data_IF_142735826273
#
_entry.id   IF_142735826273
#
_cell.length_a   1.000
_cell.length_b   1.000
_cell.length_c   1.000
_cell.angle_alpha   90.00
_cell.angle_beta   90.00
_cell.angle_gamma   90.00
#
_symmetry.space_group_name_H-M   'P 1'
#
loop_
_entity.id
_entity.type
_entity.pdbx_description
1 polymer ?
#
# COMPACT_ATOMS: atom_id res chain seq x y z
N UNK A 1 10.52 -36.63 -9.87
CA UNK A 1 9.94 -34.90 -9.44
C UNK A 1 10.76 -34.48 -10.95
N UNK A 2 9.39 -34.18 -11.86
CA UNK A 2 10.29 -33.20 -13.09
C UNK A 2 10.64 -31.90 -12.80
N UNK A 3 11.61 -31.64 -14.08
CA UNK A 3 12.36 -30.44 -14.00
C UNK A 3 11.60 -29.25 -13.81
N UNK A 4 10.20 -29.19 -14.41
CA UNK A 4 9.41 -28.24 -14.47
C UNK A 4 8.73 -28.57 -13.17
N UNK A 5 8.64 -29.15 -12.03
CA UNK A 5 8.10 -28.75 -10.49
C UNK A 5 9.31 -28.32 -9.56
N UNK A 6 10.56 -28.61 -10.14
CA UNK A 6 11.45 -28.01 -9.38
C UNK A 6 12.00 -26.49 -9.51
N UNK A 7 11.53 -26.12 -10.72
CA UNK A 7 11.75 -24.66 -11.58
C UNK A 7 10.73 -23.58 -10.67
N UNK A 8 9.29 -24.22 -10.87
CA UNK A 8 8.14 -24.24 -10.40
C UNK A 8 8.52 -23.68 -8.65
N UNK A 9 9.00 -24.85 -7.88
CA UNK A 9 9.43 -24.66 -6.64
C UNK A 9 10.56 -23.59 -6.23
N UNK A 10 11.10 -23.63 -7.16
CA UNK A 10 12.23 -22.62 -7.11
C UNK A 10 11.84 -20.95 -7.32
N UNK A 11 10.88 -20.75 -8.19
CA UNK A 11 10.25 -19.55 -8.34
C UNK A 11 9.67 -18.81 -7.54
N UNK A 12 8.64 -19.98 -6.93
CA UNK A 12 7.63 -19.53 -5.58
C UNK A 12 8.25 -19.21 -4.43
N UNK A 13 9.70 -20.21 -4.16
CA UNK A 13 10.65 -19.90 -3.08
C UNK A 13 11.09 -18.61 -3.35
N UNK A 14 11.64 -17.72 -4.00
CA UNK A 14 12.11 -16.66 -4.71
C UNK A 14 11.05 -15.43 -4.59
N UNK A 15 9.78 -15.72 -5.03
CA UNK A 15 8.51 -14.73 -4.94
C UNK A 15 8.32 -14.63 -2.59
N UNK A 16 8.65 -15.85 -2.27
CA UNK A 16 7.98 -15.95 -1.47
C UNK A 16 9.51 -15.00 -0.57
N UNK A 17 10.50 -14.91 -1.01
CA UNK A 17 11.77 -14.73 0.00
C UNK A 17 11.78 -13.08 -0.67
N UNK A 18 11.55 -12.68 -1.38
CA UNK A 18 11.25 -11.27 -2.06
C UNK A 18 10.19 -10.42 -0.88
N UNK A 19 9.07 -10.77 -1.28
CA UNK A 19 7.82 -10.84 0.02
C UNK A 19 8.10 -10.43 1.37
N UNK A 20 9.10 -11.74 1.66
CA UNK A 20 9.62 -11.81 3.20
C UNK A 20 10.78 -10.87 3.43
N UNK A 21 11.37 -10.18 2.49
CA UNK A 21 12.30 -9.25 3.07
C UNK A 21 11.29 -7.97 2.98
N UNK A 22 10.69 -7.75 1.92
CA UNK A 22 10.38 -6.37 1.87
C UNK A 22 9.41 -6.27 3.37
N UNK A 23 8.50 -7.64 3.76
CA UNK A 23 7.58 -7.38 4.88
C UNK A 23 9.04 -7.45 6.14
N UNK A 24 9.88 -7.47 6.42
CA UNK A 24 11.17 -7.23 7.07
C UNK A 24 11.12 -6.38 7.19
N UNK A 25 11.69 -5.33 6.00
CA UNK A 25 12.16 -3.51 5.79
C UNK A 25 10.80 -3.11 6.61
N UNK A 26 9.90 -3.53 6.45
CA UNK A 26 8.44 -3.12 6.69
C UNK A 26 8.03 -2.71 8.20
N UNK A 27 8.51 -3.91 9.01
CA UNK A 27 8.17 -4.47 10.17
C UNK A 27 9.44 -3.50 11.25
N UNK A 28 11.03 -3.75 10.66
CA UNK A 28 11.98 -3.32 11.32
C UNK A 28 12.12 -1.90 11.37
N UNK A 29 11.78 -1.31 10.29
CA UNK A 29 12.11 0.23 9.65
C UNK A 29 10.97 1.08 10.39
N UNK A 30 9.45 0.98 9.85
CA UNK A 30 8.35 2.13 10.08
C UNK A 30 8.17 2.16 11.32
N UNK A 31 8.02 2.87 12.04
CA UNK A 31 7.61 3.75 13.29
C UNK A 31 6.30 3.97 13.18
N UNK A 32 5.65 3.78 14.57
CA UNK A 32 4.21 4.57 14.57
C UNK A 32 4.38 6.14 14.37
N UNK A 33 5.45 6.38 15.05
CA UNK A 33 5.73 8.37 14.77
C UNK A 33 5.98 8.95 13.59
N UNK A 34 6.05 8.06 12.50
CA UNK A 34 6.02 8.22 10.93
C UNK A 34 4.39 8.44 10.76
N UNK A 35 3.28 7.92 10.83
CA UNK A 35 2.12 8.41 11.38
C UNK A 35 1.13 8.76 11.73
N UNK A 36 1.68 8.67 13.23
CA UNK A 36 1.06 9.68 14.16
C UNK A 36 2.24 10.23 15.14
N UNK A 37 2.88 11.60 14.54
CA UNK A 37 3.97 12.24 15.05
C UNK A 37 3.67 12.86 16.28
N UNK A 38 4.02 12.66 17.19
CA UNK A 38 3.56 13.52 18.82
C UNK A 38 3.10 14.92 18.81
N UNK A 39 2.41 15.25 19.24
CA UNK A 39 1.49 16.62 19.37
C UNK A 39 2.58 17.37 20.43
N UNK A 40 3.49 18.43 19.84
CA UNK A 40 4.65 19.18 20.16
C UNK A 40 5.64 19.15 19.96
N UNK A 41 6.25 18.60 18.98
CA UNK A 41 7.67 18.68 17.98
C UNK A 41 7.25 19.55 17.47
N UNK A 42 7.80 20.88 17.45
CA UNK A 42 7.91 22.14 16.48
C UNK A 42 7.59 21.74 14.91
N UNK A 43 6.50 21.92 14.77
CA UNK A 43 5.77 23.36 14.38
C UNK A 43 3.90 23.18 14.22
N UNK A 44 3.82 24.22 14.89
CA UNK A 44 1.73 24.01 14.70
C UNK A 44 1.18 24.28 13.45
N UNK A 45 1.80 23.09 12.33
CA UNK A 45 1.44 22.98 10.81
C UNK A 45 2.20 21.44 10.56
N UNK A 46 1.42 20.44 9.93
CA UNK A 46 2.11 19.54 9.94
C UNK A 46 2.85 19.26 8.59
N UNK A 47 3.90 19.31 9.48
CA UNK A 47 5.60 19.04 8.87
C UNK A 47 5.53 17.82 8.33
N UNK A 48 4.92 18.17 7.00
CA UNK A 48 5.41 16.81 6.54
C UNK A 48 7.36 16.62 5.97
N UNK A 49 7.61 15.55 6.04
CA UNK A 49 9.03 16.29 5.40
C UNK A 49 9.21 16.25 4.00
N UNK A 50 8.24 15.89 3.31
CA UNK A 50 8.21 16.55 1.71
C UNK A 50 8.59 14.68 0.94
N UNK A 51 8.92 14.18 1.97
CA UNK A 51 10.00 12.44 0.76
C UNK A 51 9.11 11.54 1.97
N UNK A 52 9.58 10.39 0.99
CA UNK A 52 9.05 9.43 2.09
C UNK A 52 9.99 8.37 3.65
N UNK A 53 9.04 8.06 3.87
CA UNK A 53 9.60 7.49 5.26
C UNK A 53 11.20 6.73 4.70
N UNK A 54 11.72 6.62 6.05
CA UNK A 54 13.07 5.94 6.05
C UNK A 54 12.32 4.25 5.54
N UNK A 55 11.60 3.58 5.43
CA UNK A 55 11.01 2.41 5.70
C UNK A 55 10.69 2.58 4.14
N UNK A 56 9.72 3.22 3.04
CA UNK A 56 9.61 3.08 1.66
C UNK A 56 10.74 3.43 1.20
N UNK A 57 11.55 4.34 1.40
CA UNK A 57 13.00 4.23 1.14
C UNK A 57 13.79 2.95 1.11
N UNK A 58 14.01 2.63 1.82
CA UNK A 58 14.55 1.10 2.20
C UNK A 58 13.80 -0.06 1.54
N UNK A 59 12.68 -0.01 1.36
CA UNK A 59 12.17 -1.27 0.67
C UNK A 59 11.97 -0.60 -0.93
N UNK A 60 11.81 0.62 -1.50
CA UNK A 60 12.47 1.12 -3.01
C UNK A 60 13.47 0.66 -3.22
N UNK A 61 14.69 0.99 -2.33
CA UNK A 61 15.87 1.17 -2.73
C UNK A 61 16.10 -1.03 -3.35
N UNK A 62 15.72 -1.70 -2.21
CA UNK A 62 15.44 -2.71 -2.43
C UNK A 62 14.63 -3.50 -3.81
N UNK A 63 13.87 -3.06 -4.18
CA UNK A 63 13.20 -3.43 -5.24
C UNK A 63 13.75 -3.36 -6.24
N UNK A 64 13.93 -2.06 -6.68
CA UNK A 64 14.79 -1.16 -7.87
C UNK A 64 16.10 -1.85 -7.67
N UNK A 65 17.26 -1.69 -6.91
CA UNK A 65 18.44 -2.26 -7.07
C UNK A 65 18.29 -3.82 -7.06
N UNK A 66 18.00 -4.36 -6.36
CA UNK A 66 17.83 -6.36 -6.25
C UNK A 66 16.83 -6.88 -7.01
N UNK A 67 15.75 -6.45 -7.00
CA UNK A 67 14.51 -7.38 -7.71
C UNK A 67 14.40 -6.81 -9.38
N UNK A 68 14.65 -5.59 -9.53
CA UNK A 68 14.24 -5.18 -11.29
C UNK A 68 14.88 -5.74 -12.10
N UNK A 69 16.12 -5.65 -11.82
CA UNK A 69 17.33 -5.94 -13.08
C UNK A 69 16.92 -7.60 -13.10
N UNK A 70 16.73 -8.50 -11.96
CA UNK A 70 16.66 -10.11 -11.83
C UNK A 70 15.58 -10.60 -12.80
N UNK A 71 14.28 -9.47 -12.99
CA UNK A 71 13.33 -9.82 -14.06
C UNK A 71 13.35 -10.01 -15.21
N UNK A 72 15.02 -8.98 -15.72
CA UNK A 72 14.88 -9.45 -17.03
C UNK A 72 15.16 -10.96 -17.82
N UNK A 73 15.49 -11.80 -16.58
CA UNK A 73 15.83 -13.33 -16.14
C UNK A 73 14.65 -14.26 -16.84
N UNK A 74 13.82 -13.38 -16.57
CA UNK A 74 12.30 -14.01 -16.87
C UNK A 74 11.50 -14.08 -17.85
N UNK A 75 11.33 -14.30 -19.13
CA UNK A 75 10.71 -14.08 -20.52
C UNK A 75 9.64 -15.05 -20.59
N UNK A 76 8.97 -14.30 -21.57
CA UNK A 76 7.74 -15.10 -22.30
C UNK A 76 6.73 -14.89 -21.13
N UNK A 77 5.74 -16.09 -21.04
CA UNK A 77 4.33 -16.22 -20.25
C UNK A 77 4.80 -16.34 -19.09
N UNK A 78 6.03 -17.14 -18.58
CA UNK A 78 6.47 -17.30 -17.47
C UNK A 78 6.82 -16.31 -16.39
N UNK A 79 7.58 -15.26 -17.40
CA UNK A 79 7.80 -13.88 -16.36
C UNK A 79 6.84 -12.99 -16.53
N UNK A 80 6.02 -13.11 -17.55
CA UNK A 80 4.65 -12.51 -17.05
C UNK A 80 3.99 -12.90 -16.09
N UNK A 81 4.18 -14.07 -15.35
CA UNK A 81 2.72 -14.49 -14.53
C UNK A 81 3.75 -14.62 -13.04
N UNK A 82 4.97 -14.63 -13.16
CA UNK A 82 5.86 -14.27 -12.13
C UNK A 82 6.01 -12.86 -11.66
N UNK A 83 5.72 -12.31 -12.60
CA UNK A 83 5.65 -10.54 -12.28
C UNK A 83 4.24 -9.82 -11.53
N UNK A 84 3.21 -10.96 -12.32
CA UNK A 84 1.81 -10.62 -12.14
C UNK A 84 1.40 -11.17 -10.67
N UNK A 85 2.27 -12.45 -10.30
CA UNK A 85 1.81 -12.84 -8.95
C UNK A 85 2.96 -12.07 -7.78
N UNK A 86 4.44 -11.56 -8.18
CA UNK A 86 5.00 -10.43 -7.36
C UNK A 86 4.76 -9.18 -6.80
N UNK A 87 3.80 -8.52 -8.04
CA UNK A 87 3.10 -7.79 -7.59
C UNK A 87 1.56 -7.86 -7.04
N UNK A 88 1.09 -8.99 -6.97
CA UNK A 88 -0.18 -9.22 -6.12
C UNK A 88 0.58 -9.22 -4.59
N UNK A 89 1.45 -10.27 -4.25
CA UNK A 89 1.89 -10.36 -3.43
C UNK A 89 2.62 -9.13 -1.98
N UNK A 90 2.97 -8.28 -3.08
CA UNK A 90 3.61 -6.73 -2.52
C UNK A 90 2.80 -6.40 -2.16
N UNK A 91 1.91 -6.52 -3.30
CA UNK A 91 0.49 -5.55 -2.79
C UNK A 91 -0.48 -5.89 -1.53
N UNK A 92 -0.11 -6.96 -1.25
CA UNK A 92 -1.21 -7.45 0.09
C UNK A 92 -0.09 -7.25 1.08
N UNK A 93 0.99 -7.07 0.97
CA UNK A 93 2.27 -6.93 2.04
C UNK A 93 1.97 -5.60 2.23
N UNK A 94 2.11 -4.58 1.59
CA UNK A 94 1.79 -3.53 1.66
C UNK A 94 0.18 -2.98 2.55
N UNK A 95 -0.78 -3.40 2.40
CA UNK A 95 -2.39 -3.42 2.42
C UNK A 95 -1.79 -3.74 4.13
N UNK A 96 -1.62 -4.97 4.27
CA UNK A 96 -1.62 -5.71 5.63
C UNK A 96 -0.56 -4.85 6.34
N UNK A 97 0.60 -4.32 5.62
CA UNK A 97 1.43 -3.43 6.30
C UNK A 97 0.82 -1.91 7.22
N UNK A 98 -0.03 -1.42 6.22
CA UNK A 98 -0.81 -0.10 6.69
C UNK A 98 -1.34 -0.55 7.24
N UNK A 99 -2.64 -1.63 7.64
CA UNK A 99 -3.78 -1.94 8.72
C UNK A 99 -2.68 -1.65 10.35
N UNK A 100 -1.33 -2.20 10.12
CA UNK A 100 -1.05 -1.75 11.69
C UNK A 100 -0.94 -0.76 12.38
N UNK A 101 -1.03 0.08 11.80
CA UNK A 101 -1.20 1.88 12.17
C UNK A 101 -2.31 2.44 12.35
N UNK A 102 -2.20 3.71 13.07
CA UNK A 102 -3.30 4.97 13.23
C UNK A 102 -2.51 5.87 12.11
N UNK A 103 -3.43 6.47 11.77
CA UNK A 103 -2.97 8.13 11.33
C UNK A 103 -3.66 8.98 11.69
N UNK A 104 -2.79 9.86 11.95
CA UNK A 104 -3.30 11.70 12.14
C UNK A 104 -3.21 11.91 10.65
N UNK A 105 -3.72 13.20 10.45
CA UNK A 105 -4.05 14.07 9.00
C UNK A 105 -2.74 13.97 8.42
N UNK A 106 -1.85 14.53 9.04
CA UNK A 106 -0.47 14.49 8.73
C UNK A 106 -0.08 13.58 8.51
N UNK A 107 0.04 11.88 9.17
CA UNK A 107 0.17 10.47 8.99
C UNK A 107 -0.15 9.89 7.70
N UNK A 108 -1.75 10.22 7.35
CA UNK A 108 -2.10 10.03 6.23
C UNK A 108 -1.74 10.49 5.01
N UNK A 109 -1.63 11.72 4.74
CA UNK A 109 -0.93 12.16 4.08
C UNK A 109 0.78 11.97 3.80
N UNK A 110 1.37 11.48 4.91
CA UNK A 110 2.88 10.79 4.61
C UNK A 110 2.56 9.61 4.25
N UNK A 111 1.40 8.18 4.52
CA UNK A 111 0.95 7.39 3.88
C UNK A 111 0.76 7.81 1.81
N UNK A 112 0.42 8.42 1.96
CA UNK A 112 0.10 8.43 0.44
C UNK A 112 1.43 9.25 -0.48
N UNK A 113 2.35 10.04 0.19
CA UNK A 113 3.81 9.91 -0.15
C UNK A 113 4.39 8.85 -0.45
N UNK A 114 4.21 7.86 0.49
CA UNK A 114 5.26 6.60 0.51
C UNK A 114 4.79 5.69 -0.75
N UNK A 115 3.02 5.41 -0.77
CA UNK A 115 2.53 4.90 -1.90
C UNK A 115 3.05 5.00 -3.30
N UNK A 116 2.96 6.95 -3.40
CA UNK A 116 3.19 7.23 -5.08
C UNK A 116 4.66 6.59 -5.11
N UNK A 117 5.79 6.51 -4.01
CA UNK A 117 7.59 6.18 -4.17
C UNK A 117 7.07 4.25 -4.38
N UNK A 118 6.26 3.64 -3.91
CA UNK A 118 5.64 2.63 -3.97
C UNK A 118 5.64 2.20 -5.37
N UNK A 119 4.28 2.96 -6.09
CA UNK A 119 3.57 2.83 -7.45
C UNK A 119 4.60 3.02 -8.40
N UNK A 120 5.74 4.36 -7.88
CA UNK A 120 6.93 4.28 -9.22
C UNK A 120 7.98 3.64 -9.06
N UNK A 121 8.65 2.64 -7.75
CA UNK A 121 9.22 1.86 -8.23
C UNK A 121 8.60 0.07 -8.55
N UNK A 122 7.20 0.22 -8.19
CA UNK A 122 6.76 -1.08 -9.06
C UNK A 122 6.62 -1.03 -10.13
N UNK A 123 6.99 0.18 -10.85
CA UNK A 123 6.07 0.12 -12.05
C UNK A 123 6.38 -1.03 -12.86
N UNK A 124 8.09 -1.22 -13.17
CA UNK A 124 8.95 -2.24 -13.94
C UNK A 124 7.90 -3.99 -13.20
N UNK A 125 7.48 -4.25 -11.91
CA UNK A 125 7.29 -5.31 -11.84
C UNK A 125 5.81 -5.29 -12.28
N UNK A 126 4.82 -3.91 -12.60
CA UNK A 126 3.50 -4.15 -13.05
C UNK A 126 3.10 -3.85 -14.43
N UNK A 127 3.04 -5.15 -14.36
CA UNK A 127 2.18 -5.40 -16.06
C UNK A 127 0.80 -5.23 -15.63
N UNK A 128 0.01 -4.22 -16.69
CA UNK A 128 -0.96 -4.23 -17.15
C UNK A 128 -2.30 -5.10 -16.47
N UNK A 129 -2.37 -5.89 -16.05
CA UNK A 129 -3.22 -6.84 -15.38
C UNK A 129 -3.65 -6.91 -14.12
N UNK A 130 -3.41 -5.96 -13.07
CA UNK A 130 -4.00 -5.82 -11.30
C UNK A 130 -5.01 -4.61 -11.47
N UNK A 131 -6.12 -5.50 -11.84
CA UNK A 131 -7.57 -4.74 -12.02
C UNK A 131 -8.15 -4.94 -10.89
N UNK A 132 -9.18 -4.30 -9.98
CA UNK A 132 -9.96 -4.53 -9.74
C UNK A 132 -11.37 -3.75 -9.96
N UNK A 133 -12.30 -4.20 -10.31
CA UNK A 133 -13.54 -3.99 -11.22
C UNK A 133 -13.20 -2.86 -12.15
N UNK A 134 -12.06 -3.56 -13.06
CA UNK A 134 -11.49 -2.57 -13.82
C UNK A 134 -11.08 -1.94 -14.06
N UNK A 135 -10.38 -1.16 -12.56
CA UNK A 135 -9.60 -0.49 -12.00
C UNK A 135 -8.15 -0.68 -11.68
N UNK A 136 -7.09 0.33 -11.51
CA UNK A 136 -5.90 -0.51 -11.17
C UNK A 136 -5.50 -0.71 -9.58
N UNK A 137 -4.78 -1.70 -9.13
CA UNK A 137 -5.51 -1.85 -7.47
C UNK A 137 -4.54 -1.04 -6.95
N UNK A 138 -3.54 -0.12 -7.66
CA UNK A 138 -2.81 0.84 -6.48
C UNK A 138 -3.71 1.84 -6.85
N UNK A 139 -4.09 2.17 -7.99
CA UNK A 139 -5.07 3.67 -7.84
C UNK A 139 -6.10 3.69 -7.11
N UNK A 140 -6.89 2.40 -6.69
CA UNK A 140 -7.65 2.08 -5.73
C UNK A 140 -7.35 2.07 -4.43
N UNK A 141 -6.20 1.73 -3.80
CA UNK A 141 -5.42 1.79 -2.61
C UNK A 141 -5.11 3.48 -2.30
N UNK A 142 -4.65 4.19 -3.49
CA UNK A 142 -4.47 5.22 -3.25
C UNK A 142 -6.17 5.96 -2.99
N UNK A 143 -7.26 5.57 -3.91
CA UNK A 143 -8.32 6.46 -3.17
C UNK A 143 -9.06 6.03 -2.10
N UNK A 144 -8.38 4.72 -1.49
CA UNK A 144 -8.71 3.92 -0.05
C UNK A 144 -7.83 4.97 0.93
N UNK A 145 -6.64 5.39 0.79
CA UNK A 145 -5.96 6.27 1.81
C UNK A 145 -6.39 7.72 1.58
N UNK A 146 -6.83 8.03 0.68
CA UNK A 146 -7.12 9.28 0.88
C UNK A 146 -8.86 9.45 1.74
N UNK A 147 -9.34 8.28 2.11
CA UNK A 147 -10.13 8.45 3.01
C UNK A 147 -9.86 8.81 4.84
N UNK A 148 -7.89 8.08 4.98
CA UNK A 148 -7.43 8.90 5.85
C UNK A 148 -7.70 10.39 5.98
N UNK A 149 -7.24 11.20 5.11
CA UNK A 149 -7.12 12.50 4.84
C UNK A 149 -8.12 13.44 4.71
N UNK A 150 -9.04 13.07 4.03
CA UNK A 150 -10.19 13.63 3.85
C UNK A 150 -11.15 13.87 5.39
N UNK A 151 -11.95 15.41 5.35
CA UNK A 151 -12.78 15.53 6.56
C UNK A 151 -14.06 14.51 6.32
N UNK A 152 -14.53 14.27 7.31
CA UNK A 152 -15.77 12.99 7.67
C UNK A 152 -16.80 13.31 7.08
N UNK A 153 -17.40 14.20 7.01
CA UNK A 153 -18.21 15.22 5.98
C UNK A 153 -18.51 14.92 4.37
N UNK A 154 -16.91 14.64 4.04
CA UNK A 154 -16.65 14.02 2.80
C UNK A 154 -16.72 12.59 2.70
N UNK A 155 -16.51 11.77 3.36
CA UNK A 155 -16.66 10.42 3.23
C UNK A 155 -17.26 9.72 2.23
N UNK A 156 -18.61 9.64 2.64
CA UNK A 156 -19.76 9.36 1.86
C UNK A 156 -19.12 9.29 0.32
N UNK A 157 -19.38 10.56 -0.44
CA UNK A 157 -18.72 11.12 -1.39
C UNK A 157 -17.60 10.37 -2.13
N UNK A 158 -16.52 10.08 -1.31
CA UNK A 158 -14.84 9.99 -1.39
C UNK A 158 -15.91 8.30 -1.91
N UNK A 159 -16.32 7.77 -1.52
CA UNK A 159 -16.67 6.37 -1.15
C UNK A 159 -18.21 6.11 -2.17
N UNK A 160 -18.44 7.04 -2.84
CA UNK A 160 -19.75 6.41 -3.66
C UNK A 160 -18.53 7.27 -5.18
N UNK A 161 -16.97 7.45 -5.49
CA UNK A 161 -16.86 7.38 -6.83
C UNK A 161 -16.71 6.12 -6.89
N UNK A 162 -16.41 6.17 -8.64
CA UNK A 162 -16.59 4.82 -9.60
C UNK A 162 -15.47 3.45 -8.91
N UNK A 163 -13.94 4.22 -8.53
CA UNK A 163 -13.21 3.35 -8.13
C UNK A 163 -13.17 2.91 -7.13
N UNK A 164 -14.33 3.15 -6.19
CA UNK A 164 -14.74 2.66 -4.92
C UNK A 164 -15.73 2.13 -4.46
N UNK A 165 -17.08 2.16 -5.52
CA UNK A 165 -18.36 2.46 -5.63
C UNK A 165 -18.78 0.81 -4.87
N UNK A 166 -17.86 0.04 -5.96
CA UNK A 166 -17.78 -1.55 -6.05
C UNK A 166 -17.46 -2.06 -5.27
N UNK A 167 -16.79 -1.62 -4.36
CA UNK A 167 -15.74 -2.35 -3.26
C UNK A 167 -16.76 -2.24 -1.66
N UNK A 168 -16.95 -3.59 -0.84
CA UNK A 168 -17.75 -3.96 0.01
C UNK A 168 -17.61 -2.90 1.19
N UNK A 169 -18.78 -3.12 1.46
CA UNK A 169 -18.74 -1.78 3.35
C UNK A 169 -17.49 -2.25 3.79
N UNK A 170 -17.08 -3.03 3.71
CA UNK A 170 -16.01 -3.99 5.52
C UNK A 170 -14.78 -3.30 4.63
N UNK A 171 -14.22 -3.16 3.59
CA UNK A 171 -12.99 -2.91 2.62
C UNK A 171 -13.28 -1.47 3.14
N UNK A 172 -14.03 -0.31 2.89
CA UNK A 172 -13.72 1.11 3.05
C UNK A 172 -13.72 1.15 4.95
N UNK A 173 -14.67 0.49 5.38
CA UNK A 173 -15.02 0.83 6.86
C UNK A 173 -12.94 0.61 6.98
N UNK A 174 -12.87 -0.42 6.63
CA UNK A 174 -11.06 -0.60 7.66
C UNK A 174 -10.35 -0.09 6.79
N UNK A 175 -10.30 0.82 6.06
CA UNK A 175 -9.24 2.09 6.20
C UNK A 175 -10.40 3.44 6.82
N UNK A 176 -11.24 3.83 6.81
CA UNK A 176 -11.50 4.76 7.68
C UNK A 176 -11.07 4.61 9.62
N UNK A 177 -11.73 3.46 9.75
CA UNK A 177 -11.52 2.65 11.10
C UNK A 177 -9.75 3.01 11.65
N UNK A 178 -8.66 3.36 10.53
CA UNK A 178 -7.58 3.55 10.72
C UNK A 178 -7.25 4.71 10.90
N UNK A 179 -8.14 5.80 10.88
CA UNK A 179 -7.63 7.26 11.20
C UNK A 179 -7.85 7.45 13.18
N UNK A 180 -6.82 8.32 13.13
CA UNK A 180 -7.20 8.66 14.62
C UNK A 180 -8.31 9.22 15.53
N UNK A 181 -9.16 9.96 14.66
CA UNK A 181 -10.50 10.23 14.98
C UNK A 181 -11.55 9.48 14.63
N UNK A 182 -11.47 7.97 14.07
CA UNK A 182 -12.25 7.39 14.05
C UNK A 182 -13.54 7.26 15.37
N UNK A 183 -13.13 7.35 16.56
CA UNK A 183 -14.49 7.25 17.65
C UNK A 183 -15.16 8.76 17.73
N UNK A 184 -14.98 9.62 17.22
CA UNK A 184 -15.41 10.81 16.99
C UNK A 184 -16.76 10.84 15.92
N UNK A 185 -17.80 11.80 16.56
CA UNK A 185 -19.51 11.71 16.32
C UNK A 185 -19.25 12.07 14.95
N UNK A 186 -18.60 12.69 14.50
CA UNK A 186 -18.47 12.96 12.79
C UNK A 186 -18.07 11.67 12.21
N UNK A 187 -16.77 11.20 12.45
CA UNK A 187 -16.62 9.94 11.16
C UNK A 187 -17.48 8.61 11.71
N UNK A 188 -18.24 8.40 13.03
CA UNK A 188 -19.73 7.55 13.04
C UNK A 188 -20.78 7.57 11.87
N UNK A 189 -20.99 9.13 12.65
CA UNK A 189 -22.35 9.81 11.58
C UNK A 189 -21.87 9.51 10.11
N UNK A 190 -20.59 9.60 9.33
CA UNK A 190 -20.57 9.32 8.25
C UNK A 190 -20.59 7.46 7.80
N UNK A 191 -20.01 6.78 8.50
CA UNK A 191 -19.80 5.34 8.68
C UNK A 191 -21.72 5.15 8.40
N UNK A 192 -22.44 5.51 9.04
CA UNK A 192 -24.06 5.61 8.74
C UNK A 192 -24.34 5.54 7.55
N UNK A 193 -23.62 6.11 6.61
CA UNK A 193 -24.25 6.43 5.67
C UNK A 193 -23.27 6.18 4.33
N UNK A 194 -21.95 5.36 4.76
CA UNK A 194 -21.62 3.77 3.97
C UNK A 194 -21.60 3.33 3.94
#
# INVERSE_FOLDING_TARGET
CGLEAQIQQGLERTLAAIVGHVRHLLNSEQKAADFRPPIGGSDGGASISGGATHACAQVCAYISGHVVGRLAFLDGKNGQLFRDELGIRLYRCLVEHLHKFKYSLSGGLQALCDLTEYMACLKPVRHSGFLVDGHDLYDVLCKLLNLLVIQPANLHDICEEESLRSLSREVKQSFIMLRTDSGSAEVKAALEKI
#
